data_IF_840933871070
#
_entry.id   IF_840933871070
#
_cell.length_a   1.000
_cell.length_b   1.000
_cell.length_c   1.000
_cell.angle_alpha   90.00
_cell.angle_beta   90.00
_cell.angle_gamma   90.00
#
_symmetry.space_group_name_H-M   'P 1'
#
loop_
_entity.id
_entity.type
_entity.pdbx_description
1 polymer ?
#
# COMPACT_ATOMS: atom_id res chain seq x y z
N UNK A 1 2.70 -0.67 -20.36
CA UNK A 1 2.54 -0.38 -18.84
C UNK A 1 4.16 -0.76 -17.95
N UNK A 2 4.84 0.54 -18.02
CA UNK A 2 6.29 1.01 -17.72
C UNK A 2 6.44 0.94 -16.65
N UNK A 3 5.25 0.96 -15.80
CA UNK A 3 5.47 0.78 -14.03
C UNK A 3 4.63 -0.51 -13.70
N UNK A 4 5.47 -1.26 -12.93
CA UNK A 4 4.95 -2.87 -12.93
C UNK A 4 5.53 -3.25 -10.86
N UNK A 5 4.82 -4.32 -11.04
CA UNK A 5 4.61 -4.48 -9.66
C UNK A 5 5.97 -4.87 -8.80
N UNK A 6 6.97 -4.56 -9.66
CA UNK A 6 8.94 -4.54 -9.12
C UNK A 6 9.28 -3.42 -8.53
N UNK A 7 8.34 -2.13 -8.14
CA UNK A 7 8.49 -0.73 -7.41
C UNK A 7 9.27 -1.22 -6.71
N UNK A 8 9.10 -1.75 -5.57
CA UNK A 8 9.42 -1.87 -4.28
C UNK A 8 11.09 -2.39 -4.53
N UNK A 9 11.53 -3.16 -5.05
CA UNK A 9 12.36 -3.89 -5.21
C UNK A 9 13.25 -2.64 -5.89
N UNK A 10 12.59 -1.69 -6.90
CA UNK A 10 13.53 -0.88 -7.64
C UNK A 10 13.75 0.75 -6.86
N UNK A 11 13.05 1.31 -5.76
CA UNK A 11 12.68 1.93 -5.14
C UNK A 11 13.37 1.83 -3.30
N UNK A 12 14.15 0.81 -3.03
CA UNK A 12 14.32 0.03 -1.79
C UNK A 12 14.33 1.01 -0.46
N UNK A 13 14.81 2.06 -0.59
CA UNK A 13 15.18 3.03 0.32
C UNK A 13 13.62 3.70 1.06
N UNK A 14 12.47 4.15 -0.32
CA UNK A 14 11.65 4.71 0.21
C UNK A 14 10.86 3.55 0.69
N UNK A 15 10.55 2.28 -0.39
CA UNK A 15 9.91 1.37 0.58
C UNK A 15 10.26 0.82 1.87
N UNK A 16 11.44 0.75 2.49
CA UNK A 16 12.18 0.71 4.02
C UNK A 16 11.18 1.50 5.07
N UNK A 17 11.32 2.53 4.43
CA UNK A 17 10.66 3.67 5.58
C UNK A 17 9.29 3.73 5.87
N UNK A 18 8.36 3.26 4.49
CA UNK A 18 7.15 3.59 4.63
C UNK A 18 6.03 2.54 5.39
N UNK A 19 5.45 3.18 6.35
CA UNK A 19 4.59 2.35 7.46
C UNK A 19 3.55 1.81 6.94
N UNK A 20 3.16 2.23 5.75
CA UNK A 20 2.06 1.12 4.68
C UNK A 20 2.28 1.54 3.62
N UNK A 21 1.80 0.41 2.47
CA UNK A 21 2.05 0.34 1.04
C UNK A 21 0.20 0.56 0.73
N UNK A 22 -0.04 1.70 -0.24
CA UNK A 22 -1.68 1.79 -0.34
C UNK A 22 -1.03 1.37 -2.43
N UNK A 23 -1.90 0.38 -2.42
CA UNK A 23 -1.99 -0.02 -4.02
C UNK A 23 -3.20 0.27 -4.62
N UNK A 24 -3.36 1.49 -5.58
CA UNK A 24 -4.23 2.64 -5.74
C UNK A 24 -4.70 1.39 -7.32
N UNK A 25 -6.38 1.96 -7.78
CA UNK A 25 -6.58 1.71 -8.80
C UNK A 25 -6.89 0.17 -9.53
N UNK A 26 -7.45 -0.40 -8.11
CA UNK A 26 -7.47 -1.91 -8.36
C UNK A 26 -8.42 -2.31 -9.29
N UNK A 27 -9.27 -1.31 -9.36
CA UNK A 27 -10.83 -1.16 -11.04
C UNK A 27 -9.46 -1.18 -12.28
N UNK A 28 -8.76 -1.19 -12.14
CA UNK A 28 -7.88 -1.14 -13.56
C UNK A 28 -7.14 -2.94 -13.74
N UNK A 29 -7.23 -3.44 -12.91
CA UNK A 29 -6.87 -4.83 -12.76
C UNK A 29 -7.34 -5.98 -13.99
N UNK A 30 -8.97 -5.72 -14.21
CA UNK A 30 -8.64 -6.54 -15.54
C UNK A 30 -8.65 -6.35 -16.67
N UNK A 31 -7.95 -4.42 -17.42
CA UNK A 31 -7.63 -3.91 -18.02
C UNK A 31 -5.81 -3.90 -18.48
N UNK A 32 -5.24 -4.65 -17.13
CA UNK A 32 -3.68 -4.32 -16.82
C UNK A 32 -3.26 -5.51 -16.74
N UNK A 33 -1.79 -5.95 -16.83
CA UNK A 33 -1.18 -6.89 -16.83
C UNK A 33 -0.05 -6.35 -15.25
N UNK A 34 -1.02 -6.96 -14.49
CA UNK A 34 -0.64 -6.22 -12.94
C UNK A 34 -0.75 -7.73 -11.61
N UNK A 35 -0.55 -7.75 -10.61
CA UNK A 35 -0.63 -8.60 -9.85
C UNK A 35 -0.51 -8.39 -8.69
N UNK A 36 -1.24 -8.09 -7.49
CA UNK A 36 -1.60 -7.46 -6.58
C UNK A 36 -0.38 -8.34 -5.45
N UNK A 37 -0.83 -9.65 -5.55
CA UNK A 37 0.00 -10.82 -5.10
C UNK A 37 1.41 -10.42 -5.28
N UNK A 38 1.97 -10.09 -6.47
CA UNK A 38 3.63 -9.76 -6.89
C UNK A 38 3.52 -9.24 -6.23
N UNK A 39 3.27 -7.78 -6.42
CA UNK A 39 3.20 -6.50 -5.35
C UNK A 39 3.48 -6.63 -4.34
N UNK A 40 2.89 -7.53 -3.53
CA UNK A 40 2.82 -7.84 -1.57
C UNK A 40 4.28 -8.49 -1.72
N UNK A 41 4.38 -9.72 -2.43
CA UNK A 41 5.81 -10.10 -2.36
C UNK A 41 6.82 -9.51 -2.41
N UNK A 42 6.72 -8.38 -3.46
CA UNK A 42 8.14 -7.43 -3.79
C UNK A 42 8.12 -6.47 -2.64
N UNK A 43 7.26 -6.11 -2.38
CA UNK A 43 7.01 -5.42 -0.52
C UNK A 43 7.70 -5.67 0.46
N UNK A 44 7.53 -7.10 0.69
CA UNK A 44 7.85 -7.92 1.64
C UNK A 44 9.10 -8.34 1.83
N UNK A 45 9.70 -8.43 0.87
CA UNK A 45 11.02 -8.69 0.26
C UNK A 45 11.83 -7.29 1.12
N UNK A 46 11.79 -6.18 0.75
CA UNK A 46 11.65 -5.31 0.89
C UNK A 46 11.73 -4.53 2.45
N UNK A 47 10.46 -4.73 3.16
CA UNK A 47 10.20 -4.38 4.59
C UNK A 47 9.54 -5.70 4.87
N UNK A 48 9.56 -6.34 5.57
CA UNK A 48 9.07 -7.62 6.16
C UNK A 48 8.09 -6.70 7.02
N UNK A 49 6.94 -7.54 7.10
CA UNK A 49 5.60 -6.90 8.28
C UNK A 49 5.08 -5.08 7.93
N UNK A 50 5.09 -4.35 6.51
CA UNK A 50 4.60 -3.88 5.84
C UNK A 50 3.08 -3.83 6.25
N UNK A 51 2.79 -3.00 6.74
CA UNK A 51 1.03 -3.24 6.14
C UNK A 51 0.75 -2.76 4.84
N UNK A 52 -0.32 -3.32 3.93
CA UNK A 52 -0.98 -3.33 2.51
C UNK A 52 -2.23 -3.04 2.85
N UNK A 53 -2.88 -2.17 2.03
CA UNK A 53 -4.08 -2.04 1.38
C UNK A 53 -3.96 -1.83 -0.14
N UNK A 54 -5.26 -2.53 -0.35
CA UNK A 54 -5.18 -2.26 -2.12
C UNK A 54 -6.88 -1.34 -1.77
N UNK A 55 -6.53 -0.41 -3.45
CA UNK A 55 -7.69 0.51 -2.89
C UNK A 55 -8.39 0.80 -4.31
N UNK A 56 -9.12 0.89 -4.70
CA UNK A 56 -9.95 2.04 -6.09
C UNK A 56 -11.20 3.17 -5.27
N UNK A 57 -10.23 4.08 -5.95
CA UNK A 57 -11.44 5.85 -5.53
C UNK A 57 -12.80 5.54 -6.05
N UNK A 58 -12.58 4.58 -7.46
CA UNK A 58 -13.71 4.65 -8.53
C UNK A 58 -14.71 3.56 -7.83
N UNK A 59 -14.15 2.38 -7.02
CA UNK A 59 -15.29 1.75 -6.76
C UNK A 59 -15.89 1.88 -5.31
N UNK A 60 -14.57 2.87 -5.02
CA UNK A 60 -14.12 3.13 -3.43
C UNK A 60 -14.01 1.73 -2.54
N UNK A 61 -13.74 0.60 -2.99
CA UNK A 61 -13.04 -0.43 -2.33
C UNK A 61 -11.58 -0.10 -2.03
N UNK A 62 -11.49 -0.66 -0.40
CA UNK A 62 -10.52 -0.42 0.24
C UNK A 62 -10.88 0.69 0.56
N UNK A 63 -11.28 2.10 0.35
CA UNK A 63 -11.30 3.62 1.15
C UNK A 63 -11.64 3.21 2.53
N UNK A 64 -12.52 2.21 2.99
CA UNK A 64 -12.70 2.69 4.34
C UNK A 64 -11.67 2.08 5.23
N UNK A 65 -10.94 1.07 4.69
CA UNK A 65 -9.42 0.69 5.62
C UNK A 65 -8.77 1.13 5.74
N UNK A 66 -8.31 2.08 4.77
CA UNK A 66 -7.26 3.43 4.55
C UNK A 66 -7.94 4.29 5.74
N UNK A 67 -8.69 4.79 5.38
CA UNK A 67 -9.37 6.09 6.73
C UNK A 67 -9.23 5.47 7.77
N UNK A 68 -9.59 3.93 8.22
CA UNK A 68 -9.69 3.37 9.59
C UNK A 68 -8.17 2.95 10.31
N UNK A 69 -7.48 2.80 9.11
CA UNK A 69 -5.86 3.31 9.46
C UNK A 69 -5.28 4.44 9.63
N UNK A 70 -5.53 5.25 8.77
CA UNK A 70 -5.46 6.66 9.32
C UNK A 70 -6.06 7.56 11.03
N UNK A 71 -7.33 7.25 11.01
CA UNK A 71 -8.12 7.45 12.28
C UNK A 71 -7.27 6.65 13.59
N UNK A 72 -6.72 5.43 12.92
CA UNK A 72 -5.80 5.22 14.04
C UNK A 72 -4.54 5.63 14.06
N UNK A 73 -3.56 5.96 13.06
CA UNK A 73 -2.51 6.19 13.19
C UNK A 73 -2.35 7.78 13.90
N UNK A 74 -3.29 8.48 13.48
CA UNK A 74 -3.46 9.51 14.47
C UNK A 74 -3.81 9.40 16.06
N UNK A 75 -4.85 8.97 16.62
CA UNK A 75 -4.78 8.32 17.69
C UNK A 75 -3.75 7.77 18.37
N UNK A 76 -3.06 7.38 17.59
CA UNK A 76 -1.86 6.88 18.33
C UNK A 76 -0.80 7.92 18.77
N UNK A 77 -0.67 8.55 17.60
CA UNK A 77 0.05 9.93 17.67
C UNK A 77 -0.26 10.97 18.54
N UNK A 78 -1.47 11.08 19.03
CA UNK A 78 -1.98 12.17 20.08
C UNK A 78 -1.54 11.51 21.40
N UNK A 79 -1.68 9.95 21.25
CA UNK A 79 -1.01 9.38 22.74
C UNK A 79 0.49 9.33 22.99
N UNK A 80 1.26 9.51 22.39
CA UNK A 80 2.65 9.57 22.10
C UNK A 80 2.76 11.11 22.52
N UNK A 81 2.45 12.10 22.51
CA UNK A 81 2.76 13.59 22.58
C UNK A 81 2.06 13.71 24.42
N UNK A 82 1.55 12.91 24.87
CA UNK A 82 0.58 12.91 26.03
C UNK A 82 1.82 12.07 27.07
#
# INVERSE_FOLDING_TARGET
VTEGADKPEKYPVMFRHADLLVITKIDLIPYVDFSIESAIRSARKVKPGIDIIALSCKTKEGLEDWLDYLRFKVRMNKRALK
#
